data_IF_632495581018
#
_entry.id   IF_632495581018
#
_cell.length_a   1.000
_cell.length_b   1.000
_cell.length_c   1.000
_cell.angle_alpha   90.00
_cell.angle_beta   90.00
_cell.angle_gamma   90.00
#
_symmetry.space_group_name_H-M   'P 1'
#
loop_
_entity.id
_entity.type
_entity.pdbx_description
1 polymer ?
#
# COMPACT_ATOMS: atom_id res chain seq x y z
N UNK A 1 -7.22 22.82 1.85
CA UNK A 1 -8.48 22.06 0.36
C UNK A 1 -9.39 21.37 1.67
N UNK A 2 -10.49 22.14 1.78
CA UNK A 2 -11.84 21.48 2.31
C UNK A 2 -12.32 20.47 2.11
N UNK A 3 -12.01 19.14 2.25
CA UNK A 3 -12.27 17.94 2.01
C UNK A 3 -13.79 18.00 2.11
N UNK A 4 -14.94 18.21 1.45
CA UNK A 4 -16.18 17.76 1.79
C UNK A 4 -16.55 16.06 1.69
N UNK A 5 -16.89 15.29 3.00
CA UNK A 5 -17.09 14.54 3.37
C UNK A 5 -18.12 13.73 2.61
N UNK A 6 -18.32 13.23 1.53
CA UNK A 6 -18.90 13.03 0.69
C UNK A 6 -19.50 11.58 1.61
N UNK A 7 -20.43 11.29 2.29
CA UNK A 7 -21.36 9.72 3.09
C UNK A 7 -22.22 9.17 2.10
N UNK A 8 -21.52 9.10 0.58
CA UNK A 8 -22.21 8.57 -0.17
C UNK A 8 -22.47 7.17 -0.11
N UNK A 9 -20.81 6.20 0.42
CA UNK A 9 -20.55 5.01 0.56
C UNK A 9 -20.28 4.69 2.16
N UNK A 10 -20.93 5.02 3.27
CA UNK A 10 -20.72 4.58 4.53
C UNK A 10 -21.89 3.51 4.95
N UNK A 11 -22.46 2.67 3.78
CA UNK A 11 -23.28 1.74 3.81
C UNK A 11 -22.14 0.25 3.67
N UNK A 12 -20.98 0.66 2.70
CA UNK A 12 -20.25 -0.64 2.52
C UNK A 12 -19.29 -0.58 3.31
N UNK A 13 -18.93 0.55 4.58
CA UNK A 13 -17.68 0.25 4.98
C UNK A 13 -17.76 -0.70 5.95
N UNK A 14 -18.17 -1.52 6.71
CA UNK A 14 -18.64 -2.67 7.07
C UNK A 14 -18.83 -3.76 6.80
N UNK A 15 -19.08 -3.97 5.41
CA UNK A 15 -19.58 -5.22 4.74
C UNK A 15 -18.31 -6.08 4.65
N UNK A 16 -18.49 -7.55 4.87
CA UNK A 16 -17.46 -8.85 4.61
C UNK A 16 -16.68 -8.16 3.70
N UNK A 17 -15.33 -8.50 3.88
CA UNK A 17 -14.87 -8.74 2.94
C UNK A 17 -15.04 -9.73 1.71
N UNK A 18 -15.10 -9.34 0.43
CA UNK A 18 -15.62 -10.50 -0.63
C UNK A 18 -13.95 -11.33 -0.68
N UNK A 19 -14.35 -12.72 -0.49
CA UNK A 19 -13.16 -13.66 -1.09
C UNK A 19 -14.15 -14.81 -2.10
N UNK A 20 -13.36 -14.56 -3.14
CA UNK A 20 -13.91 -15.59 -4.04
C UNK A 20 -13.68 -16.79 -3.91
N UNK A 21 -15.01 -17.44 -4.10
CA UNK A 21 -15.03 -18.98 -4.12
C UNK A 21 -14.35 -20.09 -5.23
N UNK A 22 -14.37 -19.49 -6.62
CA UNK A 22 -13.96 -20.15 -7.68
C UNK A 22 -12.43 -19.73 -7.78
N UNK A 23 -12.04 -19.05 -7.53
CA UNK A 23 -10.22 -18.19 -7.96
C UNK A 23 -9.84 -18.10 -6.71
N UNK A 24 -8.70 -18.99 -6.37
CA UNK A 24 -7.61 -19.24 -5.15
C UNK A 24 -6.89 -17.70 -4.82
N UNK A 25 -7.24 -16.91 -3.88
CA UNK A 25 -6.42 -16.19 -3.53
C UNK A 25 -4.67 -16.53 -4.11
N UNK A 26 -3.78 -15.60 -4.69
CA UNK A 26 -2.53 -15.65 -4.90
C UNK A 26 -1.79 -15.51 -3.67
N UNK A 27 -0.78 -16.40 -3.47
CA UNK A 27 0.41 -17.02 -2.06
C UNK A 27 1.33 -15.40 -1.66
N UNK A 28 0.86 -15.36 -0.40
CA UNK A 28 1.83 -14.31 -0.08
C UNK A 28 3.23 -14.05 -0.55
N UNK A 29 4.21 -15.27 -0.69
CA UNK A 29 5.18 -15.46 -1.70
C UNK A 29 5.33 -14.71 -3.04
N UNK A 30 4.41 -15.16 -3.99
CA UNK A 30 4.37 -15.05 -5.37
C UNK A 30 3.82 -12.89 -5.41
N UNK A 31 3.09 -12.67 -4.21
CA UNK A 31 3.00 -11.42 -3.96
C UNK A 31 3.96 -10.72 -3.65
N UNK A 32 4.93 -10.96 -2.89
CA UNK A 32 6.10 -10.23 -2.56
C UNK A 32 7.15 -10.21 -3.42
N UNK A 33 7.05 -11.83 -4.61
CA UNK A 33 7.59 -11.52 -5.93
C UNK A 33 7.71 -10.49 -6.96
N UNK A 34 6.63 -9.55 -6.88
CA UNK A 34 5.92 -8.39 -7.35
C UNK A 34 7.63 -7.52 -7.13
N UNK A 35 7.86 -7.41 -5.99
CA UNK A 35 8.88 -6.27 -5.63
C UNK A 35 10.29 -6.90 -5.52
N UNK A 36 10.55 -8.08 -5.93
CA UNK A 36 11.88 -8.42 -6.30
C UNK A 36 12.78 -7.45 -7.60
N UNK A 37 12.35 -6.71 -8.21
CA UNK A 37 12.98 -5.69 -8.74
C UNK A 37 13.66 -4.55 -7.96
N UNK A 38 12.97 -4.80 -6.77
CA UNK A 38 13.84 -3.93 -5.11
C UNK A 38 14.91 -4.33 -4.46
N UNK A 39 15.03 -5.54 -4.54
CA UNK A 39 15.97 -6.54 -3.75
C UNK A 39 17.33 -5.94 -3.55
N UNK A 40 17.79 -5.73 -4.69
CA UNK A 40 18.87 -4.48 -4.77
C UNK A 40 18.94 -3.88 -3.60
N UNK A 41 17.94 -2.99 -2.88
CA UNK A 41 18.09 -2.57 -2.27
C UNK A 41 17.98 -2.54 -0.62
N UNK A 42 17.76 -3.96 -0.68
CA UNK A 42 18.66 -4.51 0.87
C UNK A 42 19.54 -4.10 1.09
N UNK A 43 19.90 -3.71 2.21
CA UNK A 43 21.19 -3.21 3.13
C UNK A 43 21.37 -1.64 2.90
N UNK A 44 20.54 -0.73 2.34
CA UNK A 44 20.70 0.66 2.23
C UNK A 44 19.18 1.39 2.75
N UNK A 45 18.99 0.49 4.03
CA UNK A 45 17.76 1.10 4.75
C UNK A 45 18.12 2.59 5.48
N UNK A 46 19.17 3.02 5.66
CA UNK A 46 19.78 4.72 6.14
C UNK A 46 19.25 5.07 5.20
N UNK A 47 19.91 5.15 3.77
CA UNK A 47 19.42 6.11 2.82
C UNK A 47 17.94 6.16 2.26
N UNK A 48 17.32 4.80 2.19
CA UNK A 48 15.65 4.91 2.10
C UNK A 48 15.13 5.72 2.99
N UNK A 49 15.34 5.85 4.53
CA UNK A 49 15.08 6.29 5.66
C UNK A 49 15.16 8.13 5.00
N UNK A 50 16.59 8.18 5.17
CA UNK A 50 16.56 10.03 5.02
C UNK A 50 15.93 10.27 3.55
N UNK A 51 15.90 9.95 2.23
CA UNK A 51 15.11 10.15 0.93
C UNK A 51 13.97 10.68 1.77
N UNK A 52 13.51 9.31 1.87
CA UNK A 52 11.74 9.51 2.70
C UNK A 52 11.46 10.22 3.44
N UNK A 53 12.36 10.95 4.36
CA UNK A 53 12.00 12.58 4.95
C UNK A 53 12.12 13.08 4.26
N UNK A 54 13.61 13.45 3.53
CA UNK A 54 13.49 14.88 2.10
C UNK A 54 12.48 15.24 1.58
N UNK A 55 11.73 14.21 1.26
CA UNK A 55 10.31 14.19 0.05
C UNK A 55 9.26 14.55 0.99
N UNK A 56 8.88 14.07 2.40
CA UNK A 56 8.04 14.58 2.90
C UNK A 56 8.06 16.40 3.52
N UNK A 57 9.70 16.82 4.13
CA UNK A 57 9.63 17.89 4.38
C UNK A 57 9.38 18.68 2.96
N UNK A 58 9.58 18.27 1.59
CA UNK A 58 9.40 19.04 0.41
C UNK A 58 7.91 18.88 0.17
N UNK A 59 7.41 18.05 0.46
CA UNK A 59 5.33 18.21 0.15
C UNK A 59 4.69 18.62 1.09
N UNK A 60 5.27 19.35 2.73
CA UNK A 60 4.85 20.03 3.11
C UNK A 60 4.69 21.66 2.46
#
# INVERSE_FOLDING_TARGET
MKFESTRRYDDIIDLPHHRSTRHPHMPMRNRAAQFMPFAALAGYEDLIAQTAKEVRERGE
#
